data_IF_219178042073
#
_entry.id   IF_219178042073
#
_cell.length_a   1.000
_cell.length_b   1.000
_cell.length_c   1.000
_cell.angle_alpha   90.00
_cell.angle_beta   90.00
_cell.angle_gamma   90.00
#
_symmetry.space_group_name_H-M   'P 1'
#
loop_
_entity.id
_entity.type
_entity.pdbx_description
1 polymer ?
#
# COMPACT_ATOMS: atom_id res chain seq x y z
N UNK A 1 2.80 40.38 33.08
CA UNK A 1 1.75 39.46 31.82
C UNK A 1 2.04 38.05 31.97
N UNK A 2 0.84 37.27 32.29
CA UNK A 2 0.81 35.60 32.77
C UNK A 2 0.53 35.64 31.14
N UNK A 3 1.35 34.75 30.39
CA UNK A 3 1.20 33.80 29.51
C UNK A 3 0.37 32.47 29.86
N UNK A 4 -1.07 32.52 29.61
CA UNK A 4 -1.56 31.11 29.56
C UNK A 4 -1.19 30.28 28.88
N UNK A 5 -1.15 28.96 28.85
CA UNK A 5 -0.84 27.74 28.24
C UNK A 5 -2.19 26.91 27.82
N UNK A 6 -2.24 26.97 26.30
CA UNK A 6 -3.54 26.20 25.69
C UNK A 6 -3.46 25.24 25.34
N UNK A 7 -3.46 24.13 25.91
CA UNK A 7 -3.53 22.76 25.03
C UNK A 7 -4.77 23.27 24.00
N UNK A 8 -4.61 22.71 22.46
CA UNK A 8 -5.62 22.49 21.42
C UNK A 8 -5.76 21.16 21.26
N UNK A 9 -6.94 20.77 21.63
CA UNK A 9 -7.46 19.62 21.43
C UNK A 9 -7.55 19.28 19.59
N UNK A 10 -6.50 18.30 19.14
CA UNK A 10 -6.55 18.27 17.56
C UNK A 10 -7.39 16.79 17.38
N UNK A 11 -8.46 17.35 17.07
CA UNK A 11 -9.14 16.12 15.93
C UNK A 11 -9.05 15.27 14.68
N UNK A 12 -8.09 14.50 15.01
CA UNK A 12 -7.63 13.46 13.72
C UNK A 12 -8.44 13.38 12.65
N UNK A 13 -9.70 13.05 12.84
CA UNK A 13 -10.55 13.11 12.22
C UNK A 13 -10.92 14.02 11.44
N UNK A 14 -11.06 15.24 11.51
CA UNK A 14 -11.19 16.21 11.11
C UNK A 14 -9.94 17.07 10.24
N UNK A 15 -9.66 16.59 8.98
CA UNK A 15 -8.29 17.03 8.49
C UNK A 15 -8.78 16.80 6.89
N UNK A 16 -7.35 17.03 6.06
CA UNK A 16 -7.38 16.36 5.07
C UNK A 16 -6.42 15.23 4.97
N UNK A 17 -6.38 14.38 4.94
CA UNK A 17 -5.57 13.28 4.63
C UNK A 17 -4.72 13.07 3.18
N UNK A 18 -3.40 13.14 2.65
CA UNK A 18 -2.44 12.50 1.90
C UNK A 18 -2.00 11.55 2.32
N UNK A 19 -1.92 9.80 1.28
CA UNK A 19 -1.26 8.80 1.89
C UNK A 19 -1.57 8.80 3.01
N UNK A 20 -2.10 9.09 4.05
CA UNK A 20 -2.49 8.83 5.53
C UNK A 20 -3.94 8.04 5.60
N UNK A 21 -4.72 7.87 6.65
CA UNK A 21 -5.20 7.51 6.91
C UNK A 21 -5.96 6.93 8.89
N UNK A 22 -6.65 7.33 9.46
CA UNK A 22 -6.76 7.09 10.62
C UNK A 22 -7.31 5.54 10.85
N UNK A 23 -6.54 4.89 11.35
CA UNK A 23 -7.17 3.17 12.00
C UNK A 23 -7.30 3.29 13.66
N UNK A 24 -8.37 2.57 14.12
CA UNK A 24 -8.00 2.87 15.59
C UNK A 24 -7.94 3.74 16.37
N UNK A 25 -8.45 4.95 15.82
CA UNK A 25 -7.78 5.87 16.01
C UNK A 25 -6.86 6.57 16.30
N UNK A 26 -5.73 6.06 15.62
CA UNK A 26 -4.59 6.02 15.24
C UNK A 26 -4.13 6.93 13.99
N UNK A 27 -3.25 7.96 13.79
CA UNK A 27 -2.81 8.43 12.28
C UNK A 27 -1.87 7.16 11.94
N UNK A 28 -2.03 6.95 10.65
CA UNK A 28 -0.85 6.21 10.25
C UNK A 28 -1.29 6.30 8.46
N UNK A 29 -0.02 5.52 8.08
CA UNK A 29 0.26 5.50 6.70
C UNK A 29 -0.76 4.89 6.01
N UNK A 30 -1.30 5.29 4.96
CA UNK A 30 -2.27 4.33 3.99
C UNK A 30 -1.84 2.84 3.69
N UNK A 31 -2.60 1.95 4.22
CA UNK A 31 -2.55 0.69 3.10
C UNK A 31 -2.49 0.88 1.76
N UNK A 32 -1.53 0.38 0.99
CA UNK A 32 -1.81 0.77 -0.28
C UNK A 32 -1.85 -0.90 -1.05
N UNK A 33 -1.50 -1.97 -0.72
CA UNK A 33 -1.75 -3.61 -1.22
C UNK A 33 -1.87 -4.30 -0.21
N UNK A 34 -1.95 -5.59 -0.35
CA UNK A 34 -1.54 -6.63 0.39
C UNK A 34 -0.15 -7.72 -0.04
N UNK A 35 0.71 -8.05 0.27
CA UNK A 35 1.99 -9.08 -0.05
C UNK A 35 1.33 -10.50 -0.52
N UNK A 36 1.96 -10.62 -1.10
CA UNK A 36 2.05 -12.60 -1.07
C UNK A 36 1.77 -13.74 0.03
N UNK A 37 2.30 -12.71 1.26
CA UNK A 37 2.31 -13.12 2.09
C UNK A 37 1.27 -13.12 3.24
N UNK A 38 0.47 -11.90 2.63
CA UNK A 38 -0.73 -11.88 3.27
C UNK A 38 -0.68 -10.74 4.47
N UNK A 39 0.64 -9.96 3.92
CA UNK A 39 1.13 -8.60 5.21
C UNK A 39 0.89 -6.86 4.48
N UNK A 40 0.53 -6.41 5.37
CA UNK A 40 0.00 -4.84 4.28
C UNK A 40 1.29 -4.20 4.12
N UNK A 41 1.26 -3.91 3.35
CA UNK A 41 1.99 -2.70 2.14
C UNK A 41 1.43 -1.25 2.69
N UNK A 42 2.42 -0.25 2.90
CA UNK A 42 1.81 1.06 3.67
C UNK A 42 2.29 1.73 2.95
N UNK A 43 1.56 3.10 2.51
CA UNK A 43 2.36 4.26 1.41
C UNK A 43 3.62 4.64 2.39
N UNK A 44 4.93 4.95 1.68
CA UNK A 44 6.30 4.80 2.54
C UNK A 44 5.85 6.95 3.15
N UNK A 45 5.79 7.45 2.33
CA UNK A 45 5.08 8.54 3.06
C UNK A 45 3.71 9.42 3.31
N UNK A 46 3.11 10.30 3.64
CA UNK A 46 1.75 10.45 4.15
C UNK A 46 1.81 11.82 4.67
N UNK A 47 0.97 12.98 4.74
CA UNK A 47 0.42 14.17 4.95
C UNK A 47 -0.79 14.14 5.55
N UNK A 48 -1.10 14.72 6.48
CA UNK A 48 -2.26 15.13 7.27
C UNK A 48 -2.14 16.47 7.21
N UNK A 49 -3.52 17.43 7.41
CA UNK A 49 -3.16 19.24 7.35
C UNK A 49 -5.23 18.90 8.16
N UNK A 50 -4.66 19.89 9.62
CA UNK A 50 -5.68 20.19 10.20
C UNK A 50 -6.43 20.99 9.68
N UNK A 51 -7.79 21.19 9.75
CA UNK A 51 -9.13 22.54 9.30
C UNK A 51 -8.38 23.92 10.03
N UNK A 52 -8.83 24.48 9.60
CA UNK A 52 -8.35 25.96 9.99
C UNK A 52 -9.18 25.98 11.63
N UNK A 53 -7.93 25.77 12.57
CA UNK A 53 -8.14 26.32 13.82
C UNK A 53 -8.67 27.97 14.54
N UNK A 54 -9.24 28.24 15.34
CA UNK A 54 -9.62 29.60 15.54
C UNK A 54 -9.07 29.70 16.89
N UNK A 55 -8.21 30.51 16.88
CA UNK A 55 -7.67 30.67 17.65
C UNK A 55 -7.72 32.23 19.18
N UNK A 56 -8.69 32.26 19.87
CA UNK A 56 -9.78 33.39 20.62
C UNK A 56 -9.33 34.12 21.28
N UNK A 57 -7.93 33.86 21.73
CA UNK A 57 -7.46 34.91 22.74
C UNK A 57 -5.43 34.57 21.75
N UNK A 58 -5.22 36.27 22.00
CA UNK A 58 -3.07 36.50 21.43
C UNK A 58 -2.63 35.38 22.52
N UNK A 59 -2.52 34.06 22.21
CA UNK A 59 -1.88 32.99 22.81
C UNK A 59 -0.53 33.18 22.73
N UNK A 60 0.42 33.65 23.44
CA UNK A 60 2.20 34.04 22.72
C UNK A 60 2.73 32.72 22.73
N UNK A 61 2.18 31.85 23.32
CA UNK A 61 2.98 30.21 22.99
C UNK A 61 2.06 28.61 23.77
N UNK A 62 1.96 27.94 22.23
CA UNK A 62 1.36 27.20 22.29
C UNK A 62 2.18 26.19 22.81
N UNK A 63 2.62 25.90 24.10
CA UNK A 63 3.41 25.08 24.61
C UNK A 63 3.05 23.03 24.46
N UNK A 64 1.97 22.91 23.56
CA UNK A 64 1.23 21.87 23.87
C UNK A 64 0.70 20.90 22.89
N UNK A 65 1.00 20.82 21.98
CA UNK A 65 0.14 20.79 20.68
C UNK A 65 0.14 19.13 19.88
N UNK A 66 0.77 18.49 21.28
CA UNK A 66 1.06 17.00 20.50
C UNK A 66 1.13 16.30 22.13
N UNK A 67 0.67 15.96 22.73
CA UNK A 67 0.45 15.18 24.09
C UNK A 67 -1.40 14.42 23.99
N UNK A 68 -1.86 14.72 22.84
CA UNK A 68 -3.30 13.93 22.68
C UNK A 68 -3.08 13.04 20.90
N UNK A 69 -1.77 13.34 20.82
CA UNK A 69 -1.76 11.87 19.45
C UNK A 69 -2.26 10.94 19.67
N UNK A 70 -2.99 10.06 19.90
CA UNK A 70 -3.60 8.96 19.81
C UNK A 70 -3.16 7.96 19.22
N UNK A 71 -1.65 7.93 19.06
CA UNK A 71 -0.55 6.88 18.69
C UNK A 71 -0.56 7.21 17.31
N UNK A 72 0.85 7.55 16.80
CA UNK A 72 1.22 7.11 15.75
C UNK A 72 1.29 5.58 15.52
N UNK A 73 1.76 5.02 14.31
CA UNK A 73 1.53 3.47 13.82
C UNK A 73 3.07 3.41 14.20
N UNK A 74 3.20 2.31 14.67
CA UNK A 74 5.00 1.64 14.92
C UNK A 74 5.82 1.94 13.97
N UNK A 75 6.51 2.16 14.11
CA UNK A 75 8.07 2.32 13.20
C UNK A 75 7.66 3.39 11.78
N UNK A 76 7.65 4.69 12.39
CA UNK A 76 7.14 5.16 11.48
C UNK A 76 7.65 6.90 12.14
N UNK A 77 8.20 7.67 11.27
CA UNK A 77 8.72 8.61 11.83
C UNK A 77 8.05 9.85 11.29
N UNK A 78 8.03 10.65 12.23
CA UNK A 78 6.63 11.75 11.78
C UNK A 78 7.47 13.36 12.10
N UNK A 79 7.33 14.43 11.17
CA UNK A 79 7.36 15.64 11.58
C UNK A 79 5.99 16.72 11.92
N UNK A 80 6.17 17.44 12.40
CA UNK A 80 4.80 18.80 12.78
C UNK A 80 5.28 19.91 12.57
N UNK A 81 4.41 20.06 11.69
CA UNK A 81 4.37 21.72 10.88
C UNK A 81 3.28 22.70 11.53
N UNK A 82 3.66 24.05 11.93
CA UNK A 82 2.50 24.53 12.14
C UNK A 82 2.52 26.09 10.96
N UNK A 83 1.06 26.55 10.73
CA UNK A 83 1.23 27.75 9.97
C UNK A 83 0.18 28.58 10.84
N UNK A 84 0.34 29.69 10.55
CA UNK A 84 -1.06 31.10 11.82
C UNK A 84 -0.97 32.04 10.46
N UNK A 85 -2.25 32.68 10.40
CA UNK A 85 -2.63 33.79 10.28
C UNK A 85 -3.06 34.57 11.19
N UNK A 86 -3.66 35.64 10.55
CA UNK A 86 -4.02 36.83 11.17
C UNK A 86 -5.74 37.50 10.67
N UNK A 87 -5.96 36.70 9.91
CA UNK A 87 -7.25 36.96 9.05
C UNK A 87 -7.76 35.64 7.85
N UNK A 88 -7.22 34.61 8.65
CA UNK A 88 -7.62 33.53 7.73
C UNK A 88 -7.69 33.56 6.30
N UNK A 89 -6.88 34.09 5.44
CA UNK A 89 -6.44 34.75 4.44
C UNK A 89 -5.44 34.62 4.17
N UNK A 90 -4.65 35.04 4.25
CA UNK A 90 -3.25 35.83 4.85
C UNK A 90 -2.42 34.29 5.18
N UNK A 91 -1.74 33.59 5.24
CA UNK A 91 -1.12 32.54 6.19
C UNK A 91 0.30 32.67 5.81
N UNK A 92 0.96 32.32 6.93
CA UNK A 92 2.34 32.37 7.15
C UNK A 92 2.78 30.56 6.51
N UNK A 93 4.27 30.66 6.23
CA UNK A 93 4.56 29.36 5.63
C UNK A 93 4.83 28.10 6.81
N UNK A 94 4.69 27.21 6.35
CA UNK A 94 5.22 25.96 7.51
C UNK A 94 6.41 25.84 8.45
N UNK A 95 6.24 26.23 9.60
CA UNK A 95 7.25 26.16 10.09
C UNK A 95 7.68 24.83 11.08
N UNK A 96 8.13 24.23 11.38
CA UNK A 96 8.52 22.92 11.88
C UNK A 96 8.28 23.41 13.29
N UNK A 97 7.58 22.30 14.19
CA UNK A 97 7.72 22.80 15.82
C UNK A 97 8.82 22.41 16.67
N UNK A 98 9.28 22.17 17.69
CA UNK A 98 10.57 21.90 18.71
C UNK A 98 9.80 20.69 19.24
N UNK A 99 9.89 19.79 19.17
CA UNK A 99 9.50 18.34 20.02
C UNK A 99 9.83 18.35 20.96
N UNK A 100 11.15 19.05 21.60
CA UNK A 100 11.32 18.63 23.26
C UNK A 100 10.34 19.44 23.68
N UNK A 101 9.57 20.34 23.33
CA UNK A 101 8.97 21.74 24.63
C UNK A 101 7.86 21.87 23.82
N UNK A 102 7.09 21.20 22.46
CA UNK A 102 6.15 21.31 21.85
C UNK A 102 5.92 22.95 21.36
N UNK A 103 6.66 23.28 21.51
CA UNK A 103 6.88 24.88 21.12
C UNK A 103 6.50 24.81 19.41
N UNK A 104 5.59 25.83 19.14
CA UNK A 104 4.78 26.82 17.88
C UNK A 104 5.99 27.72 17.87
N UNK A 105 6.64 27.36 16.67
CA UNK A 105 7.52 28.40 15.43
C UNK A 105 6.94 29.48 14.72
N UNK A 106 5.85 29.46 14.47
CA UNK A 106 5.37 30.05 13.27
C UNK A 106 4.56 31.02 14.04
N UNK A 107 4.57 32.38 13.66
CA UNK A 107 3.99 33.56 13.84
C UNK A 107 2.86 33.52 14.84
N UNK A 108 3.14 34.35 15.52
CA UNK A 108 1.59 34.27 16.47
C UNK A 108 0.19 34.84 15.27
N UNK A 109 -0.67 34.33 15.52
CA UNK A 109 -2.15 34.37 14.45
C UNK A 109 -3.06 34.29 15.36
N UNK A 110 -4.14 34.73 14.74
CA UNK A 110 -6.05 34.26 15.68
C UNK A 110 -6.13 32.96 14.74
N UNK A 111 -5.55 32.69 13.67
CA UNK A 111 -5.95 31.57 13.18
C UNK A 111 -4.58 30.11 12.88
N UNK A 112 -4.63 29.46 13.04
CA UNK A 112 -3.62 28.02 13.11
C UNK A 112 -3.98 26.87 11.99
N UNK A 113 -2.57 26.86 11.22
CA UNK A 113 -3.09 24.89 11.01
C UNK A 113 -1.73 24.10 11.29
N UNK A 114 -2.14 22.78 11.40
CA UNK A 114 -0.92 21.86 12.06
C UNK A 114 -1.26 20.92 10.59
N UNK A 115 0.07 20.42 10.22
CA UNK A 115 0.14 19.53 9.34
C UNK A 115 1.67 18.50 10.33
N UNK A 116 0.62 17.25 9.86
CA UNK A 116 1.73 15.94 10.37
C UNK A 116 2.16 15.40 8.83
N UNK A 117 3.48 15.57 9.00
CA UNK A 117 3.86 14.83 7.86
C UNK A 117 4.25 13.15 8.41
N UNK A 118 3.96 11.82 7.78
CA UNK A 118 4.53 10.71 8.34
C UNK A 118 5.27 9.87 7.11
N UNK A 119 6.43 9.20 7.50
CA UNK A 119 7.58 8.64 6.92
C UNK A 119 7.95 7.32 7.50
N UNK A 120 7.87 6.72 6.75
CA UNK A 120 8.34 5.25 6.77
C UNK A 120 9.51 4.30 6.57
N UNK A 121 10.84 3.83 6.39
CA UNK A 121 11.74 3.10 5.71
C UNK A 121 11.08 2.09 5.03
N UNK A 122 11.50 1.74 3.93
CA UNK A 122 11.21 1.50 2.59
C UNK A 122 11.65 -0.26 3.01
N UNK A 123 10.15 -1.09 3.19
CA UNK A 123 10.75 -2.39 2.80
C UNK A 123 10.66 -2.85 2.29
N UNK A 124 11.42 -3.94 1.55
CA UNK A 124 11.26 -4.57 0.05
C UNK A 124 9.48 -5.55 0.36
N UNK A 125 8.85 -5.68 -0.43
CA UNK A 125 7.51 -6.80 -0.77
C UNK A 125 7.83 -7.55 -1.88
N UNK A 126 7.12 -8.64 -1.47
CA UNK A 126 7.15 -10.06 -2.59
C UNK A 126 5.67 -9.55 -3.42
N UNK A 127 5.15 -9.13 -4.24
CA UNK A 127 4.30 -8.87 -5.12
C UNK A 127 4.34 -10.35 -5.85
N UNK A 128 3.18 -11.10 -6.02
CA UNK A 128 2.83 -12.40 -6.81
C UNK A 128 2.33 -11.47 -8.30
N UNK A 129 2.91 -11.23 -9.11
CA UNK A 129 2.65 -10.92 -10.72
C UNK A 129 1.75 -11.73 -11.49
N UNK A 130 1.89 -13.14 -10.99
CA UNK A 130 0.84 -13.93 -12.13
C UNK A 130 1.16 -15.60 -10.95
N UNK A 131 0.09 -16.15 -11.08
CA UNK A 131 0.12 -17.58 -9.90
C UNK A 131 -0.19 -18.69 -11.52
N UNK A 132 -0.69 -18.35 -12.43
CA UNK A 132 -0.86 -19.09 -13.58
C UNK A 132 -1.62 -20.71 -13.21
N UNK A 133 -2.53 -20.53 -12.44
CA UNK A 133 -3.78 -21.05 -12.26
C UNK A 133 -4.47 -21.02 -12.87
N UNK A 134 -5.11 -19.86 -13.66
CA UNK A 134 -6.73 -19.37 -14.31
C UNK A 134 -6.55 -20.01 -16.11
N UNK A 135 -5.36 -20.71 -16.30
CA UNK A 135 -5.00 -20.70 -17.65
C UNK A 135 -4.87 -19.39 -18.98
N UNK A 136 -4.75 -18.74 -18.55
CA UNK A 136 -4.91 -17.40 -18.64
C UNK A 136 -3.61 -17.60 -19.52
N UNK A 137 -2.60 -17.77 -20.00
CA UNK A 137 -1.76 -17.89 -21.19
C UNK A 137 -1.57 -19.89 -21.75
N UNK A 138 -2.58 -20.30 -21.69
CA UNK A 138 -3.03 -21.63 -22.53
C UNK A 138 -3.35 -21.25 -23.82
N UNK A 139 -2.18 -22.13 -24.34
CA UNK A 139 -2.09 -22.17 -26.24
C UNK A 139 -2.27 -23.36 -26.52
N UNK A 140 -1.75 -23.53 -27.59
CA UNK A 140 -1.59 -24.75 -28.65
C UNK A 140 -0.24 -25.44 -28.13
N UNK A 141 1.03 -24.39 -27.46
CA UNK A 141 1.79 -24.63 -27.25
C UNK A 141 2.31 -24.51 -25.51
N UNK A 142 1.33 -23.95 -25.18
CA UNK A 142 2.11 -23.74 -23.67
C UNK A 142 1.11 -23.98 -22.78
N UNK A 143 1.34 -24.12 -21.18
CA UNK A 143 0.13 -24.85 -19.97
C UNK A 143 0.55 -23.97 -19.55
N UNK A 144 -0.52 -23.10 -18.66
CA UNK A 144 -0.37 -22.35 -17.56
C UNK A 144 -1.53 -22.40 -16.26
N UNK A 145 -2.07 -23.66 -16.39
CA UNK A 145 -3.15 -23.79 -15.54
C UNK A 145 -2.84 -24.82 -13.90
N UNK A 146 -1.53 -25.43 -14.19
CA UNK A 146 -0.86 -26.24 -13.10
C UNK A 146 -0.11 -25.36 -12.42
N UNK A 147 0.06 -24.03 -12.21
CA UNK A 147 0.60 -23.20 -11.09
C UNK A 147 1.99 -22.90 -11.71
N UNK A 148 1.98 -23.41 -12.80
CA UNK A 148 3.32 -23.27 -13.31
C UNK A 148 3.11 -22.94 -15.18
N UNK A 149 3.89 -22.01 -15.46
CA UNK A 149 4.33 -21.63 -16.56
C UNK A 149 5.08 -22.60 -17.71
N UNK A 150 4.88 -23.72 -18.58
CA UNK A 150 5.49 -24.01 -19.19
C UNK A 150 5.29 -25.12 -20.68
N UNK A 151 5.84 -25.48 -21.55
CA UNK A 151 5.69 -25.77 -22.85
C UNK A 151 4.83 -26.99 -22.73
N UNK A 152 3.81 -27.62 -23.26
CA UNK A 152 3.12 -28.28 -23.99
C UNK A 152 4.18 -29.53 -24.72
N UNK A 153 4.68 -30.62 -23.53
CA UNK A 153 5.21 -31.66 -23.96
C UNK A 153 4.18 -33.21 -24.24
N UNK A 154 3.11 -33.20 -24.25
CA UNK A 154 2.34 -34.24 -24.29
C UNK A 154 0.86 -33.70 -25.09
N UNK A 155 0.92 -35.05 -25.89
CA UNK A 155 -0.27 -34.77 -27.13
C UNK A 155 -0.90 -35.59 -27.09
N UNK A 156 -2.33 -35.27 -26.60
CA UNK A 156 -3.30 -36.32 -26.68
C UNK A 156 -4.19 -36.30 -28.11
N UNK A 157 -3.85 -38.00 -28.45
CA UNK A 157 -3.91 -38.62 -30.01
C UNK A 157 -5.34 -39.25 -29.71
N UNK A 158 -6.08 -39.47 -30.23
CA UNK A 158 -6.79 -40.04 -30.67
C UNK A 158 -6.46 -41.09 -31.88
N UNK A 159 -6.49 -42.48 -31.15
CA UNK A 159 -5.80 -43.88 -31.96
C UNK A 159 -7.31 -44.51 -32.44
N UNK A 160 -7.24 -44.85 -33.69
CA UNK A 160 -8.75 -46.06 -34.46
C UNK A 160 -7.50 -47.30 -33.80
N UNK A 161 -8.43 -48.05 -33.24
CA UNK A 161 -7.86 -49.44 -32.46
C UNK A 161 -8.41 -50.20 -33.26
N UNK A 162 -7.34 -51.78 -33.56
CA UNK A 162 -8.40 -52.71 -34.27
C UNK A 162 -7.46 -54.14 -33.47
N UNK A 163 -8.66 -55.01 -33.19
CA UNK A 163 -8.41 -56.18 -32.53
C UNK A 163 -7.79 -57.22 -33.23
N UNK A 164 -6.47 -57.53 -33.07
CA UNK A 164 -6.45 -59.45 -33.79
C UNK A 164 -6.31 -60.11 -32.41
N UNK A 165 -5.74 -61.14 -33.18
CA UNK A 165 -5.84 -62.68 -32.45
C UNK A 165 -4.73 -62.89 -31.39
N UNK A 166 -3.48 -61.94 -31.33
CA UNK A 166 -2.85 -61.52 -30.47
C UNK A 166 -2.69 -60.56 -29.39
N UNK A 167 -3.37 -59.23 -29.79
CA UNK A 167 -3.72 -58.37 -28.92
C UNK A 167 -4.35 -56.74 -30.07
N UNK A 168 -4.15 -55.86 -29.39
CA UNK A 168 -4.69 -54.39 -29.87
C UNK A 168 -3.71 -53.62 -30.99
N UNK A 169 -3.80 -53.45 -32.11
CA UNK A 169 -3.14 -52.15 -32.61
C UNK A 169 -4.07 -50.89 -32.79
N UNK A 170 -2.90 -50.27 -32.45
CA UNK A 170 -3.54 -48.39 -32.13
C UNK A 170 -2.67 -48.06 -33.23
N UNK A 171 -3.53 -46.90 -34.06
CA UNK A 171 -2.81 -46.05 -35.09
C UNK A 171 -3.46 -45.34 -35.06
N UNK A 172 -2.62 -43.62 -35.38
CA UNK A 172 -2.95 -42.71 -35.56
C UNK A 172 -1.94 -41.56 -36.13
N UNK A 173 -2.30 -40.48 -36.41
CA UNK A 173 -1.94 -39.79 -37.56
C UNK A 173 -1.50 -38.18 -36.69
N UNK A 174 -0.27 -37.17 -37.00
CA UNK A 174 -0.35 -36.27 -36.62
C UNK A 174 0.41 -35.54 -37.37
N UNK A 175 0.29 -34.10 -37.78
CA UNK A 175 1.28 -33.25 -38.46
C UNK A 175 2.90 -33.51 -37.95
N UNK A 176 3.73 -33.45 -38.61
CA UNK A 176 5.48 -33.61 -38.49
C UNK A 176 6.04 -32.03 -37.72
N UNK A 177 5.21 -31.25 -37.91
CA UNK A 177 5.25 -30.04 -37.51
C UNK A 177 5.28 -29.85 -35.60
N UNK A 178 4.29 -30.86 -34.98
CA UNK A 178 3.48 -31.14 -34.03
C UNK A 178 4.62 -31.53 -33.19
N UNK A 179 5.93 -32.56 -33.34
CA UNK A 179 6.74 -33.13 -32.65
C UNK A 179 7.85 -33.49 -33.59
N UNK A 180 8.95 -33.06 -32.47
CA UNK A 180 10.09 -32.95 -33.12
C UNK A 180 10.56 -34.37 -32.66
N UNK A 181 10.49 -34.90 -31.51
CA UNK A 181 10.58 -36.03 -30.65
C UNK A 181 9.82 -37.04 -29.92
N UNK A 182 9.74 -38.43 -30.12
CA UNK A 182 8.88 -39.03 -29.36
C UNK A 182 9.82 -39.58 -28.06
N UNK A 183 9.45 -39.12 -26.37
CA UNK A 183 10.13 -39.66 -25.37
C UNK A 183 9.43 -41.15 -24.94
N UNK A 184 7.69 -41.16 -25.18
CA UNK A 184 7.14 -42.66 -25.02
C UNK A 184 5.69 -42.14 -25.04
N UNK A 185 5.20 -43.45 -25.07
CA UNK A 185 3.66 -43.69 -25.24
C UNK A 185 2.64 -44.17 -24.53
N UNK A 186 1.90 -43.65 -23.91
CA UNK A 186 1.52 -43.73 -22.74
C UNK A 186 -0.42 -43.77 -22.83
N UNK A 187 -0.66 -45.44 -22.65
CA UNK A 187 -1.90 -45.63 -22.98
C UNK A 187 -3.02 -45.85 -21.81
N UNK A 188 -3.94 -44.57 -21.85
CA UNK A 188 -5.17 -44.31 -20.88
C UNK A 188 -6.41 -45.34 -20.86
#
# INVERSE_FOLDING_TARGET
MSTKEIGLPIDLTLGVHNGTEIKEGKLQLKEIAIDSTGKSIYAAKGTWESSVISIGDKVTAFQRVVKTMVGIGSNVDYKIFTKSSTDNITWSEYTEITYLDGKINSPVGLYARIKIELSSALVPALLTVDEFTDGKYNTDYVSSSDGSLRLKRNITLSPTVSTHEDGFLYRTKFGRSKLSKINGITFQ
#
